data_IF_464520920468
#
_entry.id   IF_464520920468
#
_cell.length_a   1.000
_cell.length_b   1.000
_cell.length_c   1.000
_cell.angle_alpha   90.00
_cell.angle_beta   90.00
_cell.angle_gamma   90.00
#
_symmetry.space_group_name_H-M   'P 1'
#
loop_
_entity.id
_entity.type
_entity.pdbx_description
1 polymer ?
#
# COMPACT_ATOMS: atom_id res chain seq x y z
N UNK A 1 3.41 12.47 -26.36
CA UNK A 1 4.00 13.93 -25.72
C UNK A 1 6.19 14.19 -25.28
N UNK A 2 6.25 15.26 -25.70
CA UNK A 2 8.10 15.06 -25.61
C UNK A 2 8.10 16.48 -24.47
N UNK A 3 8.31 16.31 -23.11
CA UNK A 3 8.96 17.25 -22.00
C UNK A 3 10.50 16.81 -21.75
N UNK A 4 10.85 18.39 -21.20
CA UNK A 4 12.24 18.47 -20.30
C UNK A 4 12.15 17.72 -18.74
N UNK A 5 13.43 17.50 -18.65
CA UNK A 5 13.48 16.77 -17.32
C UNK A 5 14.44 18.60 -16.44
N UNK A 6 13.13 19.19 -15.68
CA UNK A 6 13.87 20.40 -15.11
C UNK A 6 14.88 19.78 -14.02
N UNK A 7 15.54 20.59 -12.93
CA UNK A 7 16.52 20.58 -11.79
C UNK A 7 15.01 21.18 -10.46
N UNK A 8 15.43 20.37 -9.53
CA UNK A 8 14.31 20.81 -8.29
C UNK A 8 15.43 20.01 -7.36
N UNK A 9 16.13 21.38 -6.93
CA UNK A 9 17.44 21.08 -5.79
C UNK A 9 18.58 20.12 -6.86
N UNK A 10 18.72 19.39 -5.56
CA UNK A 10 19.69 17.65 -6.12
C UNK A 10 18.69 16.73 -7.05
N UNK A 11 17.68 16.98 -7.60
CA UNK A 11 16.55 15.94 -8.06
C UNK A 11 16.53 16.44 -9.52
N UNK A 12 15.48 15.43 -10.09
CA UNK A 12 15.24 16.06 -11.16
C UNK A 12 13.83 15.51 -11.35
N UNK A 13 13.00 16.26 -11.80
CA UNK A 13 11.57 16.17 -12.19
C UNK A 13 10.75 15.76 -13.86
N UNK A 14 9.66 15.68 -13.79
CA UNK A 14 9.10 15.78 -15.06
C UNK A 14 7.67 16.77 -14.68
N UNK A 15 7.43 17.85 -15.76
CA UNK A 15 5.86 18.79 -15.71
C UNK A 15 4.91 17.62 -15.88
N UNK A 16 3.86 17.12 -15.34
CA UNK A 16 2.71 16.38 -16.08
C UNK A 16 1.46 17.67 -16.09
N UNK A 17 1.18 17.36 -17.48
CA UNK A 17 -0.58 18.40 -17.19
C UNK A 17 -1.07 17.73 -16.25
N UNK A 18 -1.99 18.53 -15.70
CA UNK A 18 -3.43 18.32 -14.44
C UNK A 18 -4.31 17.19 -15.06
N UNK A 19 -4.58 17.79 -16.50
CA UNK A 19 -5.39 16.22 -17.26
C UNK A 19 -4.75 14.83 -17.28
N UNK A 20 -3.79 14.78 -17.33
CA UNK A 20 -3.11 13.48 -17.42
C UNK A 20 -2.74 12.76 -16.03
N UNK A 21 -2.92 13.95 -15.19
CA UNK A 21 -2.62 13.41 -13.57
C UNK A 21 -3.77 12.89 -13.73
N UNK A 22 -5.21 13.35 -13.43
CA UNK A 22 -6.57 13.11 -13.18
C UNK A 22 -6.91 12.29 -14.33
N UNK A 23 -6.58 11.89 -15.44
CA UNK A 23 -7.07 10.82 -15.88
C UNK A 23 -6.42 9.40 -15.43
N UNK A 24 -5.01 9.78 -15.16
CA UNK A 24 -4.52 8.30 -14.49
C UNK A 24 -4.52 8.32 -12.78
N UNK A 25 -5.38 9.42 -12.16
CA UNK A 25 -5.87 8.67 -10.44
C UNK A 25 -5.12 9.51 -9.66
N UNK A 26 -3.71 10.23 -10.66
CA UNK A 26 -2.60 9.91 -9.70
C UNK A 26 -2.77 11.44 -8.85
N UNK A 27 -2.83 11.56 -7.14
CA UNK A 27 -3.28 12.27 -6.48
C UNK A 27 -1.64 13.07 -5.37
N UNK A 28 -1.94 13.10 -4.44
CA UNK A 28 -1.04 13.70 -3.73
C UNK A 28 0.85 12.67 -3.16
N UNK A 29 0.46 11.46 -3.58
CA UNK A 29 1.20 10.40 -2.98
C UNK A 29 1.46 9.03 -4.44
N UNK A 30 2.41 9.25 -4.59
CA UNK A 30 2.80 7.99 -6.10
C UNK A 30 4.03 7.41 -5.96
N UNK A 31 4.04 5.97 -6.18
CA UNK A 31 4.94 4.87 -6.62
C UNK A 31 5.65 4.96 -7.99
N UNK A 32 6.81 5.14 -7.39
CA UNK A 32 8.18 5.16 -8.70
C UNK A 32 8.81 4.09 -8.88
N UNK A 33 8.73 2.96 -9.79
CA UNK A 33 9.41 1.67 -10.34
C UNK A 33 10.54 2.05 -11.78
N UNK A 34 11.34 2.01 -11.40
CA UNK A 34 12.39 1.58 -12.63
C UNK A 34 12.06 0.48 -13.65
N UNK A 35 12.27 0.43 -14.64
CA UNK A 35 12.31 -0.24 -15.49
C UNK A 35 12.87 -0.04 -16.60
N UNK A 36 13.06 -1.22 -17.83
CA UNK A 36 14.00 -1.15 -19.05
C UNK A 36 13.62 0.08 -19.52
N UNK A 37 14.46 0.60 -20.03
CA UNK A 37 14.34 2.26 -20.85
C UNK A 37 13.36 3.10 -20.34
N UNK A 38 13.01 3.11 -18.61
CA UNK A 38 12.24 4.26 -17.76
C UNK A 38 12.21 3.99 -16.82
N UNK A 39 10.90 5.19 -16.33
CA UNK A 39 10.27 5.18 -14.75
C UNK A 39 9.16 4.83 -15.09
N UNK A 40 8.18 3.87 -14.34
CA UNK A 40 6.60 4.05 -14.23
C UNK A 40 6.23 4.44 -13.10
N UNK A 41 4.92 5.74 -13.27
CA UNK A 41 4.91 5.82 -12.41
C UNK A 41 3.08 5.66 -12.43
N UNK A 42 2.98 5.23 -10.91
CA UNK A 42 1.35 5.16 -10.26
C UNK A 42 0.71 5.23 -9.62
N UNK A 43 -0.29 5.46 -9.15
CA UNK A 43 -0.85 5.92 -7.74
C UNK A 43 -0.59 4.89 -7.08
N UNK A 44 -0.59 5.35 -5.47
CA UNK A 44 -0.46 4.69 -4.42
C UNK A 44 -1.27 3.74 -4.24
N UNK A 45 -1.30 2.86 -3.56
CA UNK A 45 -2.30 2.05 -3.19
C UNK A 45 -2.20 2.26 -1.93
N UNK A 46 -3.33 2.96 -1.29
CA UNK A 46 -4.14 2.93 0.26
C UNK A 46 -3.55 1.63 0.64
N UNK A 47 -2.47 1.43 2.11
CA UNK A 47 -2.45 0.55 3.14
C UNK A 47 -3.59 -0.27 3.64
N UNK A 48 -4.00 -1.28 2.86
CA UNK A 48 -5.00 -2.17 3.48
C UNK A 48 -5.82 -2.15 2.60
N UNK A 49 -6.12 -1.45 1.41
CA UNK A 49 -7.15 -1.53 -0.22
C UNK A 49 -7.25 -2.53 0.17
N UNK A 50 -8.75 -3.11 0.02
CA UNK A 50 -9.13 -4.44 -0.55
C UNK A 50 -9.35 -5.73 0.51
N UNK A 51 -8.39 -5.36 1.66
CA UNK A 51 -8.63 -6.45 2.92
C UNK A 51 -9.86 -6.44 3.34
N UNK A 52 -10.66 -5.17 3.53
CA UNK A 52 -11.94 -5.63 4.22
C UNK A 52 -12.99 -7.29 2.99
N UNK A 53 -12.74 -6.73 1.67
CA UNK A 53 -13.53 -7.73 0.72
C UNK A 53 -12.19 -9.46 1.25
N UNK A 54 -11.10 -9.54 1.26
CA UNK A 54 -10.27 -10.13 1.21
C UNK A 54 -11.05 -10.98 2.71
N UNK A 55 -10.93 -10.01 3.80
CA UNK A 55 -11.45 -10.71 4.87
C UNK A 55 -12.85 -11.50 4.75
N UNK A 56 -13.89 -10.70 3.96
CA UNK A 56 -14.49 -11.65 4.26
C UNK A 56 -15.31 -12.68 2.92
N UNK A 57 -13.74 -12.58 2.00
CA UNK A 57 -14.07 -13.78 1.25
C UNK A 57 -13.15 -15.13 2.03
N UNK A 58 -12.61 -14.88 3.23
CA UNK A 58 -11.56 -15.69 3.84
C UNK A 58 -12.82 -16.58 5.10
N UNK A 59 -13.61 -15.32 5.33
CA UNK A 59 -15.21 -16.12 6.06
C UNK A 59 -15.78 -16.93 5.26
N UNK A 60 -16.30 -16.28 4.36
CA UNK A 60 -17.47 -17.06 3.29
C UNK A 60 -16.34 -18.58 3.06
N UNK A 61 -14.81 -18.68 3.07
CA UNK A 61 -14.47 -19.69 2.75
C UNK A 61 -13.72 -20.61 3.32
N UNK A 62 -14.03 -20.47 5.14
CA UNK A 62 -13.85 -20.97 6.38
C UNK A 62 -12.46 -20.52 6.56
N UNK A 63 -11.12 -20.01 5.77
CA UNK A 63 -10.22 -19.88 5.67
C UNK A 63 -9.92 -18.82 6.72
N UNK A 64 -10.59 -18.12 7.77
CA UNK A 64 -10.59 -17.53 9.31
C UNK A 64 -10.41 -18.80 10.29
N UNK A 65 -10.62 -19.80 10.49
CA UNK A 65 -10.70 -20.91 11.67
C UNK A 65 -9.33 -20.72 11.77
N UNK A 66 -9.43 -21.08 13.41
CA UNK A 66 -7.99 -20.83 14.19
C UNK A 66 -7.47 -22.20 14.06
N UNK A 67 -6.73 -22.49 13.38
CA UNK A 67 -5.76 -23.76 13.59
C UNK A 67 -5.15 -24.62 14.32
N UNK A 68 -5.05 -23.52 15.33
CA UNK A 68 -4.22 -23.74 16.75
C UNK A 68 -5.19 -24.10 17.77
N UNK A 69 -6.24 -24.40 17.52
CA UNK A 69 -6.95 -24.24 18.84
C UNK A 69 -6.86 -23.35 20.39
N UNK A 70 -7.46 -23.54 21.01
CA UNK A 70 -7.01 -22.28 22.36
C UNK A 70 -5.82 -23.12 22.86
N UNK A 71 -4.92 -22.35 22.56
CA UNK A 71 -3.81 -22.27 23.74
C UNK A 71 -3.81 -20.79 24.46
N UNK A 72 -4.00 -22.01 25.64
CA UNK A 72 -3.97 -20.97 26.89
C UNK A 72 -2.27 -20.76 26.80
N UNK A 73 -2.48 -19.53 27.17
CA UNK A 73 -0.74 -18.78 27.69
C UNK A 73 -0.78 -18.48 29.23
N UNK A 74 0.70 -18.02 29.26
CA UNK A 74 0.34 -17.45 31.22
C UNK A 74 -0.49 -16.22 31.31
N UNK A 75 -0.60 -15.70 29.99
CA UNK A 75 -1.36 -14.35 30.34
C UNK A 75 -2.65 -14.63 30.67
N UNK A 76 -3.08 -15.76 30.61
CA UNK A 76 -4.87 -15.94 30.74
C UNK A 76 -4.92 -16.49 32.22
N UNK A 77 -3.77 -16.81 32.94
CA UNK A 77 -3.59 -17.69 34.28
C UNK A 77 -3.23 -16.52 35.17
N UNK A 78 -2.11 -15.37 35.05
CA UNK A 78 -1.82 -14.57 35.80
C UNK A 78 -1.79 -12.95 35.32
N UNK A 79 -2.15 -12.38 36.05
CA UNK A 79 -2.29 -10.40 35.49
C UNK A 79 -1.12 -10.28 35.37
N UNK A 80 -0.78 -9.32 34.46
CA UNK A 80 0.38 -8.98 34.44
C UNK A 80 0.53 -7.70 35.65
N UNK A 81 1.59 -7.51 35.87
CA UNK A 81 1.88 -6.16 36.79
C UNK A 81 3.10 -5.42 36.42
N UNK A 82 2.78 -4.06 36.06
CA UNK A 82 4.02 -3.29 35.60
C UNK A 82 4.43 -2.48 36.84
N UNK A 83 6.15 -2.48 36.99
CA UNK A 83 6.97 -2.19 37.36
C UNK A 83 7.35 -0.69 36.63
#
# INVERSE_FOLDING_TARGET
MKTKLVRIGNSRGVRIPKPLLEQAGLEDEVELRVVEGGIVIQAQKQPRAGWAGAAALAREQGDDEWLDGTLSTAFDAEEWEWE
#
